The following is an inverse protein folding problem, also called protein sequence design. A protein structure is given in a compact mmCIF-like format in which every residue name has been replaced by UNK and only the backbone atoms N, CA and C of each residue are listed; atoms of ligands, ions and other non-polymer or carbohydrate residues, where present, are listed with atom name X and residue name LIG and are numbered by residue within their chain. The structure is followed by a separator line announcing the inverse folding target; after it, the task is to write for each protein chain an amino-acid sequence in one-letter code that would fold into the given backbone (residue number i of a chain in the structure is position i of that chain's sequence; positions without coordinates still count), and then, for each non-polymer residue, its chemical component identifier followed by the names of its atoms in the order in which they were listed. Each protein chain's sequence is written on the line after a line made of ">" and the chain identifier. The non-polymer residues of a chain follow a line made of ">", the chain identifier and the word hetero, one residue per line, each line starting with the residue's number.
data_IF_278452814158
#
_entry.id   IF_278452814158
#
_cell.length_a   1.000
_cell.length_b   1.000
_cell.length_c   1.000
_cell.angle_alpha   90.00
_cell.angle_beta   90.00
_cell.angle_gamma   90.00
#
_symmetry.space_group_name_H-M   'P 1'
#
loop_
_entity.id
_entity.type
_entity.pdbx_description
1 polymer ?
#
# COMPACT_ATOMS: atom_id res chain seq x y z
N UNK A 1 41.31 1.67 -38.93
CA UNK A 1 41.50 1.69 -37.92
C UNK A 1 39.92 2.41 -37.15
N UNK A 2 38.91 1.86 -37.12
CA UNK A 2 37.42 2.19 -36.71
C UNK A 2 36.61 1.08 -35.89
N UNK A 3 37.56 0.06 -35.56
CA UNK A 3 36.70 -1.27 -34.50
C UNK A 3 36.60 -0.31 -32.95
N UNK A 4 37.36 0.49 -33.01
CA UNK A 4 37.61 1.05 -31.08
C UNK A 4 36.20 1.57 -30.95
N UNK A 5 35.67 2.14 -31.62
CA UNK A 5 34.44 3.36 -31.59
C UNK A 5 32.91 2.25 -31.70
N UNK A 6 32.66 1.81 -32.81
CA UNK A 6 31.78 0.73 -32.89
C UNK A 6 31.89 -0.34 -31.74
N UNK A 7 32.99 -0.85 -31.07
CA UNK A 7 32.93 -1.81 -30.14
C UNK A 7 33.03 -1.26 -28.86
N UNK A 8 33.52 0.72 -28.70
CA UNK A 8 32.99 0.92 -27.36
C UNK A 8 31.41 1.40 -27.57
N UNK A 9 31.00 2.12 -28.39
CA UNK A 9 29.09 1.68 -28.53
C UNK A 9 28.35 0.71 -28.35
N UNK A 10 28.86 -0.54 -28.67
CA UNK A 10 28.29 -1.93 -28.37
C UNK A 10 28.30 -2.37 -26.98
N UNK A 11 29.36 -1.78 -26.31
CA UNK A 11 29.37 -2.55 -24.63
C UNK A 11 28.92 -1.16 -23.80
N UNK A 12 28.41 0.00 -24.22
CA UNK A 12 27.82 0.85 -23.78
C UNK A 12 26.65 0.65 -23.64
N UNK A 13 26.28 0.09 -25.03
CA UNK A 13 24.24 -0.27 -24.90
C UNK A 13 23.96 -1.56 -24.53
N UNK A 14 25.07 -2.65 -24.25
CA UNK A 14 24.82 -3.92 -24.02
C UNK A 14 25.20 -3.78 -22.43
N UNK A 15 25.88 -2.68 -21.76
CA UNK A 15 25.84 -2.19 -19.98
C UNK A 15 24.64 -1.61 -19.77
N UNK A 16 23.89 -0.88 -20.64
CA UNK A 16 22.46 -0.34 -20.17
C UNK A 16 21.41 -1.63 -20.76
N UNK A 17 21.38 -2.06 -21.40
CA UNK A 17 20.29 -3.38 -21.65
C UNK A 17 20.42 -4.31 -20.27
N UNK A 18 21.61 -5.00 -19.81
CA UNK A 18 21.77 -5.54 -18.64
C UNK A 18 21.08 -4.61 -17.62
N UNK A 19 21.41 -3.28 -17.40
CA UNK A 19 20.45 -2.23 -16.54
C UNK A 19 19.28 -2.07 -16.18
N UNK A 20 18.96 -1.94 -17.64
CA UNK A 20 17.48 -2.00 -17.76
C UNK A 20 16.73 -3.62 -17.12
N UNK A 21 17.36 -4.53 -18.05
CA UNK A 21 16.49 -6.05 -17.71
C UNK A 21 17.39 -6.24 -15.95
N UNK A 22 17.92 -5.85 -15.24
CA UNK A 22 18.16 -5.87 -13.61
C UNK A 22 16.73 -5.25 -12.99
N UNK A 23 16.78 -3.81 -13.53
CA UNK A 23 15.85 -2.97 -13.58
C UNK A 23 14.39 -3.34 -13.83
N UNK A 24 14.15 -4.00 -14.56
CA UNK A 24 12.98 -4.81 -14.68
C UNK A 24 12.79 -5.99 -14.28
N UNK A 25 13.33 -6.99 -13.51
CA UNK A 25 13.16 -7.88 -12.52
C UNK A 25 13.06 -7.83 -11.45
N UNK A 26 13.91 -6.59 -10.65
CA UNK A 26 13.71 -5.88 -9.62
C UNK A 26 12.25 -5.32 -9.08
N UNK A 27 11.74 -4.67 -10.31
CA UNK A 27 10.33 -4.49 -10.37
C UNK A 27 9.27 -5.36 -10.23
N UNK A 28 9.49 -6.45 -10.94
CA UNK A 28 8.92 -7.75 -11.03
C UNK A 28 8.46 -8.14 -10.01
N UNK A 29 9.30 -8.43 -8.91
CA UNK A 29 9.89 -8.94 -7.88
C UNK A 29 9.10 -7.97 -6.72
N UNK A 30 9.25 -6.75 -6.90
CA UNK A 30 8.58 -5.53 -5.85
C UNK A 30 7.18 -6.06 -6.01
N UNK A 31 6.71 -5.77 -7.63
CA UNK A 31 5.56 -5.64 -7.56
C UNK A 31 4.51 -7.09 -6.91
N UNK A 32 5.46 -8.11 -7.41
CA UNK A 32 4.73 -9.48 -6.71
C UNK A 32 4.54 -9.52 -4.87
N UNK A 33 5.60 -8.96 -4.46
CA UNK A 33 5.75 -8.53 -3.29
C UNK A 33 4.34 -7.96 -2.94
N UNK A 34 4.19 -6.28 -3.01
CA UNK A 34 3.31 -5.77 -3.32
C UNK A 34 1.52 -6.18 -3.64
N UNK A 35 1.89 -7.05 -4.50
CA UNK A 35 0.45 -8.06 -4.47
C UNK A 35 0.43 -8.67 -2.90
N UNK A 36 1.23 -9.71 -2.70
CA UNK A 36 0.99 -10.50 -1.74
C UNK A 36 0.72 -10.00 -0.28
N UNK A 37 1.12 -8.50 -0.23
CA UNK A 37 1.00 -7.72 0.72
C UNK A 37 -0.59 -7.09 0.67
N UNK A 38 -0.80 -6.59 -0.28
CA UNK A 38 -2.15 -5.63 -0.73
C UNK A 38 -3.22 -7.38 -0.35
N UNK A 39 -2.95 -8.44 -0.76
CA UNK A 39 -4.11 -9.60 -0.07
C UNK A 39 -4.30 -9.84 0.68
N UNK A 40 -3.14 -10.11 1.59
CA UNK A 40 -3.06 -10.26 3.13
C UNK A 40 -4.01 -9.26 3.77
N UNK A 41 -3.91 -8.17 3.45
CA UNK A 41 -4.53 -7.00 3.67
C UNK A 41 -6.35 -7.17 3.50
N UNK A 42 -6.35 -7.04 2.69
CA UNK A 42 -7.75 -7.39 1.79
C UNK A 42 -8.59 -9.11 2.84
N UNK A 43 -7.66 -9.72 2.49
CA UNK A 43 -7.97 -11.04 3.66
C UNK A 43 -8.34 -10.71 5.06
N UNK A 44 -7.62 -9.52 5.55
CA UNK A 44 -7.78 -9.18 7.05
C UNK A 44 -6.58 -10.27 7.96
N UNK A 45 -5.92 -10.31 7.30
CA UNK A 45 -4.78 -11.04 7.98
C UNK A 45 -3.62 -10.20 8.43
N UNK A 46 -3.94 -8.82 8.12
CA UNK A 46 -2.73 -7.73 8.78
C UNK A 46 -3.26 -7.24 10.27
N UNK A 47 -2.38 -6.83 10.88
CA UNK A 47 -2.63 -6.75 12.19
C UNK A 47 -1.70 -5.38 12.59
N UNK A 48 -2.48 -4.09 12.79
CA UNK A 48 -1.63 -3.37 12.91
C UNK A 48 -1.43 -3.34 14.98
N UNK A 49 -0.07 -3.05 15.24
CA UNK A 49 0.16 -2.46 16.38
C UNK A 49 0.83 -1.63 16.94
N UNK A 50 0.48 -0.57 17.60
CA UNK A 50 0.63 1.00 18.01
C UNK A 50 0.85 1.03 19.28
N UNK A 51 1.42 1.85 20.27
CA UNK A 51 1.91 2.34 21.62
C UNK A 51 3.09 0.82 21.72
N UNK A 52 4.18 1.15 21.02
CA UNK A 52 5.06 0.16 21.42
C UNK A 52 6.24 0.81 21.89
N UNK A 53 6.95 -0.03 23.19
CA UNK A 53 7.60 0.49 23.34
C UNK A 53 8.90 1.01 22.47
N UNK A 54 10.13 1.65 22.88
CA UNK A 54 11.12 2.12 22.22
C UNK A 54 12.67 0.97 21.83
N UNK A 55 12.27 0.21 22.97
CA UNK A 55 12.71 -1.19 23.29
C UNK A 55 12.11 -2.55 22.38
N UNK A 56 11.17 -2.39 22.10
CA UNK A 56 10.31 -3.19 21.21
C UNK A 56 10.80 -3.66 19.89
N UNK A 57 11.40 -5.22 20.08
CA UNK A 57 12.26 -5.66 18.93
C UNK A 57 11.28 -6.25 17.75
N UNK A 58 10.99 -6.20 16.41
CA UNK A 58 10.88 -7.43 15.31
C UNK A 58 10.57 -8.49 16.09
N UNK A 59 11.81 -9.43 16.61
CA UNK A 59 11.77 -10.30 16.98
C UNK A 59 10.62 -10.96 18.70
N UNK A 60 10.62 -9.75 19.72
CA UNK A 60 10.08 -9.66 20.83
C UNK A 60 8.08 -9.53 20.34
N UNK A 61 8.23 -8.62 19.30
CA UNK A 61 6.79 -8.69 18.88
C UNK A 61 6.33 -9.99 18.28
N UNK A 62 6.68 -10.00 17.35
CA UNK A 62 6.59 -11.68 16.85
C UNK A 62 6.87 -12.48 18.11
N UNK A 63 7.33 -13.04 18.84
CA UNK A 63 7.39 -14.28 20.24
C UNK A 63 6.03 -13.77 21.14
N UNK A 64 5.84 -12.68 20.83
CA UNK A 64 4.64 -12.17 22.18
C UNK A 64 3.09 -12.66 21.42
N UNK A 65 3.11 -12.68 20.10
CA UNK A 65 2.09 -12.32 19.35
C UNK A 65 1.55 -13.75 18.62
N UNK A 66 2.97 -14.90 18.58
CA UNK A 66 3.07 -15.95 17.93
C UNK A 66 1.78 -17.00 18.35
N UNK A 67 1.62 -16.74 19.80
CA UNK A 67 0.55 -17.41 20.78
C UNK A 67 -1.00 -17.42 19.88
N UNK A 68 -1.14 -16.40 19.20
CA UNK A 68 -2.27 -16.64 18.09
C UNK A 68 -2.82 -17.02 17.42
N UNK A 69 -1.10 -17.17 16.52
CA UNK A 69 -1.28 -18.40 15.21
C UNK A 69 0.08 -18.00 14.15
N UNK A 70 -0.06 -18.78 13.03
CA UNK A 70 1.21 -18.45 12.40
C UNK A 70 1.67 -16.96 12.13
N UNK A 71 2.98 -16.40 12.03
CA UNK A 71 3.27 -15.27 11.82
C UNK A 71 3.98 -15.59 10.41
N UNK A 72 3.48 -14.81 9.39
CA UNK A 72 4.13 -15.02 8.23
C UNK A 72 5.10 -13.96 8.01
N UNK A 73 4.57 -12.88 8.29
CA UNK A 73 5.57 -11.44 8.40
C UNK A 73 5.67 -10.68 9.60
N UNK A 74 6.34 -9.39 10.11
CA UNK A 74 6.41 -8.82 11.32
C UNK A 74 7.41 -7.62 10.89
N UNK A 75 6.82 -6.74 11.10
CA UNK A 75 7.37 -5.26 10.78
C UNK A 75 7.35 -4.45 12.10
N UNK A 76 8.50 -3.95 12.41
CA UNK A 76 8.36 -2.63 13.58
C UNK A 76 9.02 -1.53 13.01
N UNK A 77 7.97 -0.63 13.17
CA UNK A 77 8.36 1.27 12.76
C UNK A 77 8.73 1.81 14.31
N UNK A 78 10.17 2.17 14.19
CA UNK A 78 10.75 2.94 15.63
C UNK A 78 10.49 4.70 15.31
N UNK A 79 9.43 5.43 15.58
CA UNK A 79 9.50 6.77 15.43
C UNK A 79 10.21 7.88 16.49
N UNK A 80 10.89 9.03 16.30
CA UNK A 80 11.18 9.71 17.08
C UNK A 80 10.84 10.62 18.20
N UNK A 81 9.34 10.79 17.79
CA UNK A 81 8.33 10.85 18.73
C UNK A 81 7.84 10.13 19.84
N UNK A 82 7.67 8.89 19.50
CA UNK A 82 8.25 7.91 20.99
C UNK A 82 6.37 6.87 20.31
N UNK A 83 5.83 7.68 19.10
CA UNK A 83 4.57 6.46 18.67
C UNK A 83 4.96 5.59 17.69
N UNK A 84 5.97 4.63 18.19
CA UNK A 84 6.14 3.14 17.73
C UNK A 84 4.95 2.32 17.23
N UNK A 85 5.12 1.78 16.54
CA UNK A 85 4.20 0.75 15.83
C UNK A 85 5.10 -0.15 14.99
N UNK A 86 4.02 -1.85 14.77
CA UNK A 86 4.20 -2.69 13.76
C UNK A 86 3.32 -3.13 13.31
N UNK A 87 3.36 -3.97 12.61
CA UNK A 87 2.65 -4.84 11.46
C UNK A 87 2.74 -6.13 11.82
N UNK A 88 1.81 -7.57 11.58
CA UNK A 88 2.10 -8.54 11.88
C UNK A 88 0.83 -8.98 11.11
N UNK A 89 1.61 -9.84 9.91
CA UNK A 89 0.95 -10.82 9.05
C UNK A 89 1.04 -12.09 9.33
N UNK A 90 -0.53 -12.56 10.05
CA UNK A 90 -0.86 -13.59 9.90
C UNK A 90 -1.06 -14.62 8.61
N UNK A 91 -1.11 -16.12 9.01
CA UNK A 91 -1.03 -16.82 7.70
C UNK A 91 -2.55 -17.06 7.45
N UNK A 92 -3.05 -16.74 8.47
CA UNK A 92 -4.66 -16.64 8.46
C UNK A 92 -5.24 -15.82 9.17
N UNK A 93 -6.84 -15.74 8.43
CA UNK A 93 -7.72 -14.53 8.82
C UNK A 93 -7.60 -14.80 10.61
N UNK A 94 -8.42 -16.17 10.82
CA UNK A 94 -8.70 -16.41 12.41
C UNK A 94 -7.84 -15.70 13.00
N UNK A 95 -6.34 -15.87 13.34
CA UNK A 95 -5.40 -15.95 13.99
C UNK A 95 -5.33 -13.84 14.02
N UNK A 96 -5.34 -13.79 13.10
CA UNK A 96 -5.66 -11.86 13.37
C UNK A 96 -6.63 -11.57 13.75
N UNK A 97 -7.93 -12.09 13.76
CA UNK A 97 -8.96 -11.75 14.67
C UNK A 97 -8.67 -12.03 16.23
N UNK A 98 -8.39 -13.50 16.45
CA UNK A 98 -7.85 -13.54 17.81
C UNK A 98 -6.69 -12.54 18.38
N UNK A 99 -5.61 -12.25 17.94
CA UNK A 99 -5.16 -11.24 18.17
C UNK A 99 -5.48 -10.06 17.93
N UNK A 100 -6.80 -9.50 17.15
CA UNK A 100 -6.90 -8.16 18.04
C UNK A 100 -8.08 -8.30 18.71
N UNK A 101 -9.02 -9.63 19.31
CA UNK A 101 -9.35 -9.30 20.67
C UNK A 101 -8.87 -9.66 21.82
N UNK A 102 -7.81 -10.52 21.79
CA UNK A 102 -7.03 -11.03 23.20
C UNK A 102 -5.93 -10.24 23.08
N UNK A 103 -4.71 -9.32 22.03
CA UNK A 103 -3.82 -8.92 22.26
C UNK A 103 -3.50 -7.83 23.61
N UNK A 104 -4.44 -7.27 23.95
CA UNK A 104 -4.25 -6.84 24.89
C UNK A 104 -3.91 -7.29 26.19
N UNK A 105 -4.11 -8.45 26.31
CA UNK A 105 -3.50 -9.33 27.42
C UNK A 105 -2.36 -9.43 27.76
N UNK A 106 -1.36 -9.48 26.30
CA UNK A 106 -0.26 -9.71 26.27
C UNK A 106 0.63 -8.59 27.00
N UNK A 107 0.39 -7.38 27.18
CA UNK A 107 1.15 -6.15 27.84
C UNK A 107 1.40 -6.36 28.97
N UNK A 108 2.92 -6.07 29.16
CA UNK A 108 3.26 -6.18 30.79
C UNK A 108 2.45 -5.46 31.55
N UNK A 109 2.51 -5.18 32.70
CA UNK A 109 2.35 -3.98 33.68
C UNK A 109 2.50 -2.93 33.49
N UNK A 110 3.98 -2.67 33.61
CA UNK A 110 4.47 -1.85 33.27
C UNK A 110 4.67 -0.98 31.93
N UNK A 111 3.44 -1.59 30.88
CA UNK A 111 3.69 -1.18 29.44
C UNK A 111 2.48 -0.73 29.05
N UNK A 112 2.12 0.59 28.21
CA UNK A 112 1.46 1.22 27.41
C UNK A 112 0.33 -0.01 26.64
N UNK A 113 -1.23 -0.05 27.09
CA UNK A 113 -1.95 -0.67 25.99
C UNK A 113 -1.50 -0.46 24.83
N UNK A 114 -1.69 -1.75 23.92
CA UNK A 114 -1.53 -1.71 22.83
C UNK A 114 -2.76 -1.07 22.18
N UNK A 115 -2.18 -0.42 20.76
CA UNK A 115 -3.71 -0.26 19.93
C UNK A 115 -3.39 -0.96 19.22
N UNK A 116 -4.91 -2.03 18.86
CA UNK A 116 -5.09 -2.91 17.98
C UNK A 116 -5.90 -3.09 16.76
N UNK A 117 -5.62 -2.78 15.59
CA UNK A 117 -6.71 -2.76 14.51
C UNK A 117 -6.18 -3.47 13.42
N UNK A 118 -6.81 -3.76 12.18
CA UNK A 118 -6.98 -4.42 11.12
C UNK A 118 -5.67 -3.46 10.34
N UNK A 119 -4.54 -4.36 10.02
CA UNK A 119 -3.42 -2.71 8.85
C UNK A 119 -3.95 -3.15 7.61
N UNK A 120 -3.55 -2.17 7.05
CA UNK A 120 -4.23 -1.65 5.55
C UNK A 120 -4.62 -0.97 5.67
N UNK A 121 -5.44 -0.60 6.31
CA UNK A 121 -6.74 0.53 5.76
C UNK A 121 -5.45 1.90 6.49
N UNK A 122 -5.09 2.56 5.66
CA UNK A 122 -4.10 3.99 5.23
C UNK A 122 -5.15 4.65 6.44
N UNK A 123 -6.04 4.67 7.01
CA UNK A 123 -7.05 5.95 7.34
C UNK A 123 -7.90 5.35 8.59
N UNK A 124 -7.68 5.51 9.46
CA UNK A 124 -8.59 5.83 10.87
C UNK A 124 -10.01 6.19 10.19
N UNK A 125 -10.67 4.76 9.86
CA UNK A 125 -12.63 5.59 9.17
C UNK A 125 -12.43 7.06 8.70
N UNK A 126 -11.97 6.74 7.36
CA UNK A 126 -12.67 7.80 5.89
C UNK A 126 -13.49 7.15 5.14
N UNK A 127 -14.67 6.71 5.68
CA UNK A 127 -15.60 6.24 4.90
C UNK A 127 -15.64 7.25 3.94
N UNK A 128 -15.82 6.13 2.38
CA UNK A 128 -16.39 6.57 1.13
C UNK A 128 -16.37 7.48 0.25
N UNK A 129 -14.95 7.48 -0.42
CA UNK A 129 -14.66 8.61 -1.60
C UNK A 129 -13.61 7.81 -2.46
N UNK A 130 -12.61 6.57 -1.78
CA UNK A 130 -11.74 6.06 -2.97
C UNK A 130 -12.87 4.84 -3.76
N UNK A 131 -13.93 4.21 -2.62
CA UNK A 131 -14.48 3.15 -3.58
C UNK A 131 -15.24 3.41 -4.44
N UNK A 132 -15.58 4.62 -4.89
CA UNK A 132 -16.28 4.88 -6.56
C UNK A 132 -15.60 5.27 -7.56
N UNK A 133 -13.78 4.82 -7.54
CA UNK A 133 -13.04 5.05 -8.54
C UNK A 133 -12.72 3.98 -9.52
N UNK A 134 -13.23 2.51 -8.77
CA UNK A 134 -12.40 1.46 -9.13
C UNK A 134 -13.44 0.98 -10.02
N UNK A 135 -14.30 1.24 -10.48
CA UNK A 135 -15.36 0.95 -11.33
C UNK A 135 -15.71 1.74 -12.70
N UNK A 136 -14.50 1.90 -13.18
CA UNK A 136 -14.55 2.68 -14.33
C UNK A 136 -14.79 2.13 -15.74
N UNK A 137 -14.97 0.61 -15.87
CA UNK A 137 -15.05 0.03 -16.95
C UNK A 137 -17.06 -0.07 -17.34
N UNK A 138 -18.08 0.54 -16.18
CA UNK A 138 -19.50 0.67 -16.63
C UNK A 138 -19.76 2.15 -17.16
N UNK A 139 -18.82 2.42 -17.96
CA UNK A 139 -19.14 3.73 -18.99
C UNK A 139 -19.74 3.26 -20.14
N UNK A 140 -21.03 2.73 -20.19
CA UNK A 140 -22.22 2.55 -20.95
C UNK A 140 -22.29 4.32 -22.21
N UNK A 141 -21.62 4.05 -23.10
CA UNK A 141 -21.47 5.57 -23.88
C UNK A 141 -22.39 6.36 -24.78
N UNK A 142 -23.12 4.95 -24.76
CA UNK A 142 -24.97 4.99 -25.54
C UNK A 142 -25.61 5.94 -24.96
N UNK A 143 -25.80 6.22 -23.56
CA UNK A 143 -26.71 6.50 -22.68
C UNK A 143 -26.48 8.07 -22.58
N UNK A 144 -26.18 8.62 -22.14
CA UNK A 144 -25.66 10.31 -21.94
C UNK A 144 -26.20 10.87 -23.77
N UNK A 145 -27.33 11.04 -24.35
CA UNK A 145 -27.27 12.26 -25.26
C UNK A 145 -27.23 13.12 -25.01
N UNK A 146 -26.17 14.07 -23.87
CA UNK A 146 -25.88 15.33 -23.23
C UNK A 146 -25.71 16.20 -24.22
N UNK A 147 -26.42 17.59 -24.36
CA UNK A 147 -25.85 18.38 -25.35
C UNK A 147 -24.86 18.87 -25.22
N UNK A 148 -23.92 18.87 -24.63
CA UNK A 148 -22.34 18.91 -24.02
C UNK A 148 -21.68 18.33 -24.91
N UNK A 149 -21.72 16.58 -25.57
CA UNK A 149 -20.90 15.88 -26.01
C UNK A 149 -20.80 16.40 -27.50
N UNK A 150 -21.53 17.16 -27.98
CA UNK A 150 -21.01 17.74 -29.28
C UNK A 150 -20.04 19.33 -29.24
N UNK A 151 -20.10 19.87 -28.18
CA UNK A 151 -19.22 21.40 -27.99
C UNK A 151 -17.73 20.93 -27.92
N UNK A 152 -16.79 21.81 -28.58
CA UNK A 152 -15.54 21.68 -27.99
C UNK A 152 -14.86 22.34 -26.76
N UNK A 153 -14.01 22.21 -26.31
CA UNK A 153 -13.32 22.47 -24.99
C UNK A 153 -13.48 23.92 -24.64
N UNK A 154 -13.14 24.89 -26.09
CA UNK A 154 -13.81 26.49 -25.60
C UNK A 154 -14.96 26.95 -25.88
N UNK A 155 -15.92 26.12 -26.41
CA UNK A 155 -17.18 26.51 -26.60
C UNK A 155 -17.83 26.18 -24.75
N UNK A 156 -17.03 25.51 -24.38
CA UNK A 156 -17.81 25.03 -22.81
C UNK A 156 -17.32 26.20 -21.91
N UNK A 157 -15.65 26.29 -22.07
CA UNK A 157 -14.89 27.08 -21.65
C UNK A 157 -15.43 28.48 -21.69
N UNK A 158 -16.17 28.90 -22.92
CA UNK A 158 -16.70 30.28 -22.63
C UNK A 158 -18.16 30.56 -22.44
N UNK A 159 -18.95 29.33 -22.71
CA UNK A 159 -20.20 29.25 -21.46
C UNK A 159 -20.18 29.31 -20.48
N UNK A 160 -19.46 28.80 -19.83
CA UNK A 160 -18.91 29.20 -17.68
C UNK A 160 -18.42 30.41 -17.53
N UNK A 161 -17.64 31.04 -18.86
CA UNK A 161 -17.20 32.64 -18.63
C UNK A 161 -18.46 33.58 -18.22
N UNK A 162 -19.57 32.94 -19.44
CA UNK A 162 -20.38 33.77 -19.49
C UNK A 162 -21.63 33.68 -18.03
N UNK A 163 -21.57 32.94 -17.40
CA UNK A 163 -22.41 32.70 -16.52
C UNK A 163 -21.99 33.04 -15.09
N UNK A 164 -21.01 33.59 -15.43
CA UNK A 164 -19.94 34.08 -13.98
C UNK A 164 -20.34 35.80 -14.02
N UNK A 165 -21.19 36.44 -15.13
CA UNK A 165 -20.87 37.53 -15.32
C UNK A 165 -22.94 38.56 -15.14
N UNK A 166 -22.96 37.47 -14.50
CA UNK A 166 -24.70 38.18 -14.05
C UNK A 166 -24.54 38.79 -12.57
#
# INVERSE_FOLDING_TARGET
>A
RYDSYEEYQHERLKREEYRRDYEKRESERAEQREKQRQKAIEERRVVYVGRLRSDCTRTELKRRFEVFGEIEECAVNLRDDGDNFGFITYRYTCDAFAALENGHTLRRSDEPQFELCFGGQKQFCKSHYADLDSHSDDFDPASTKSKYGSLDFDSLLREAQRSLRR
#
